data_IF_977470012364
#
_entry.id   IF_977470012364
#
_cell.length_a   1.000
_cell.length_b   1.000
_cell.length_c   1.000
_cell.angle_alpha   90.00
_cell.angle_beta   90.00
_cell.angle_gamma   90.00
#
_symmetry.space_group_name_H-M   'P 1'
#
loop_
_entity.id
_entity.type
_entity.pdbx_description
1 polymer ?
#
# COMPACT_ATOMS: atom_id res chain seq x y z
N UNK A 1 -29.40 26.52 57.61
CA UNK A 1 -28.12 25.56 59.02
C UNK A 1 -28.53 24.72 59.56
N UNK A 2 -28.01 24.03 60.60
CA UNK A 2 -26.88 23.17 59.73
C UNK A 2 -27.09 21.60 59.62
N UNK A 3 -26.46 21.13 58.40
CA UNK A 3 -25.24 20.54 58.07
C UNK A 3 -24.91 18.80 59.18
N UNK A 4 -24.55 18.30 57.79
CA UNK A 4 -23.50 17.32 57.54
C UNK A 4 -23.27 16.37 57.34
N UNK A 5 -22.94 16.72 56.02
CA UNK A 5 -21.70 15.38 54.81
C UNK A 5 -21.55 14.37 55.38
N UNK A 6 -21.75 13.21 54.32
CA UNK A 6 -20.28 12.54 53.99
C UNK A 6 -20.34 11.53 52.77
N UNK A 7 -19.78 12.32 51.48
CA UNK A 7 -20.20 11.72 50.14
C UNK A 7 -19.01 10.15 49.97
N UNK A 8 -19.90 9.78 49.15
CA UNK A 8 -19.35 8.62 48.30
C UNK A 8 -19.01 8.79 46.91
N UNK A 9 -18.05 8.89 46.66
CA UNK A 9 -17.29 9.46 45.04
C UNK A 9 -17.55 7.58 44.30
N UNK A 10 -18.56 8.30 43.64
CA UNK A 10 -18.28 7.30 42.11
C UNK A 10 -16.90 7.36 41.38
N UNK A 11 -16.47 6.22 40.96
CA UNK A 11 -15.08 6.15 40.24
C UNK A 11 -15.61 6.94 38.38
N UNK A 12 -15.14 8.47 38.58
CA UNK A 12 -15.07 8.75 37.05
C UNK A 12 -15.28 8.17 35.93
N UNK A 13 -16.00 8.54 34.60
CA UNK A 13 -15.75 7.88 33.46
C UNK A 13 -14.65 8.76 33.47
N UNK A 14 -13.41 7.52 32.55
CA UNK A 14 -12.29 8.42 31.75
C UNK A 14 -12.77 9.10 30.41
N UNK A 15 -12.36 10.71 30.95
CA UNK A 15 -13.00 11.38 29.38
C UNK A 15 -11.88 11.08 28.59
N UNK A 16 -12.06 10.15 27.17
CA UNK A 16 -11.57 10.42 26.12
C UNK A 16 -10.95 11.57 25.39
N UNK A 17 -9.89 11.98 26.19
CA UNK A 17 -8.99 13.25 25.39
C UNK A 17 -9.51 12.97 23.67
N UNK A 18 -10.35 13.49 23.09
CA UNK A 18 -10.57 13.57 21.94
C UNK A 18 -9.39 14.62 21.35
N UNK A 19 -7.86 14.19 21.20
CA UNK A 19 -6.90 14.90 20.34
C UNK A 19 -7.25 15.79 18.95
N UNK A 20 -7.86 16.85 19.58
CA UNK A 20 -8.25 17.78 18.12
C UNK A 20 -7.05 18.22 17.46
N UNK A 21 -6.70 17.31 16.55
CA UNK A 21 -5.39 17.47 15.69
C UNK A 21 -5.90 18.67 14.39
N UNK A 22 -4.62 19.65 14.29
CA UNK A 22 -4.89 20.20 13.18
C UNK A 22 -5.36 19.98 11.44
N UNK A 23 -6.33 20.73 10.93
CA UNK A 23 -7.20 20.20 9.83
C UNK A 23 -5.88 20.49 8.45
N UNK A 24 -4.83 20.81 8.63
CA UNK A 24 -3.48 20.48 8.01
C UNK A 24 -2.46 19.51 8.46
N UNK A 25 -2.15 19.02 7.14
CA UNK A 25 -0.87 17.94 7.40
C UNK A 25 0.61 18.23 7.96
N UNK A 26 0.43 19.06 9.12
CA UNK A 26 1.25 19.61 10.05
C UNK A 26 2.27 18.77 10.25
N UNK A 27 1.81 17.60 10.85
CA UNK A 27 3.32 16.90 11.45
C UNK A 27 3.72 16.45 10.37
N UNK A 28 3.83 17.06 9.36
CA UNK A 28 5.63 17.03 8.36
C UNK A 28 6.84 17.84 8.89
N UNK A 29 6.74 18.73 10.01
CA UNK A 29 7.05 19.72 10.11
C UNK A 29 8.44 19.58 11.57
N UNK A 30 8.72 18.05 12.03
CA UNK A 30 9.52 17.59 13.11
C UNK A 30 10.68 16.52 12.69
N UNK A 31 10.92 16.32 11.62
CA UNK A 31 11.87 15.41 11.42
C UNK A 31 13.58 15.83 10.87
N UNK A 32 14.65 15.67 11.83
CA UNK A 32 15.39 15.62 11.88
C UNK A 32 16.42 15.43 10.45
N UNK A 33 16.94 17.18 10.37
CA UNK A 33 17.52 17.56 9.14
C UNK A 33 18.61 16.53 8.82
N UNK A 34 18.53 15.23 7.67
CA UNK A 34 19.90 15.03 6.47
C UNK A 34 20.96 16.30 6.62
N UNK A 35 22.22 15.75 6.58
CA UNK A 35 23.15 16.31 6.05
C UNK A 35 22.81 16.72 4.67
N UNK A 36 22.50 18.37 4.32
CA UNK A 36 22.61 18.55 3.29
C UNK A 36 23.15 17.64 1.32
N UNK A 37 24.36 17.46 2.00
CA UNK A 37 24.73 16.17 0.95
C UNK A 37 24.18 14.94 0.69
N UNK A 38 23.43 14.48 1.39
CA UNK A 38 23.14 13.12 1.20
C UNK A 38 22.40 12.67 0.30
N UNK A 39 21.41 13.71 -0.55
CA UNK A 39 20.91 13.70 -1.39
C UNK A 39 21.13 13.78 -3.26
N UNK A 40 22.28 14.73 -2.70
CA UNK A 40 23.47 15.10 -4.18
C UNK A 40 24.33 13.54 -3.93
N UNK A 41 24.42 13.08 -3.40
CA UNK A 41 25.18 12.15 -3.27
C UNK A 41 24.34 10.72 -3.81
N UNK A 42 23.29 10.65 -3.33
CA UNK A 42 22.44 9.52 -4.27
C UNK A 42 22.53 9.98 -5.79
N UNK A 43 22.26 10.79 -6.15
CA UNK A 43 21.99 11.98 -7.60
C UNK A 43 23.43 11.15 -8.09
N UNK A 44 24.33 11.68 -7.61
CA UNK A 44 25.83 11.49 -8.12
C UNK A 44 26.08 9.85 -8.39
N UNK A 45 25.80 9.16 -7.49
CA UNK A 45 25.96 7.44 -7.54
C UNK A 45 25.00 7.01 -8.57
N UNK A 46 23.61 7.35 -8.50
CA UNK A 46 22.93 6.93 -9.45
C UNK A 46 23.12 7.18 -11.29
N UNK A 47 23.90 8.42 -11.06
CA UNK A 47 24.37 9.16 -12.07
C UNK A 47 25.44 8.02 -12.44
N UNK A 48 26.02 7.85 -11.75
CA UNK A 48 27.23 6.94 -12.32
C UNK A 48 27.01 5.61 -12.38
N UNK A 49 26.27 4.97 -11.98
CA UNK A 49 25.95 4.18 -12.40
C UNK A 49 24.93 3.48 -13.18
N UNK A 50 24.19 4.64 -13.71
CA UNK A 50 23.52 4.94 -15.19
C UNK A 50 24.59 4.93 -15.98
N UNK A 51 25.46 5.61 -16.13
CA UNK A 51 26.46 5.47 -17.18
C UNK A 51 27.48 4.68 -17.04
N UNK A 52 27.84 3.49 -16.25
CA UNK A 52 28.29 3.14 -16.85
C UNK A 52 27.97 1.81 -17.64
N UNK A 53 25.98 1.61 -16.86
CA UNK A 53 25.59 0.60 -18.06
C UNK A 53 25.33 0.62 -18.99
N UNK A 54 24.89 2.49 -19.52
CA UNK A 54 24.95 2.35 -20.92
C UNK A 54 25.74 2.77 -21.85
N UNK A 55 26.93 2.82 -21.11
CA UNK A 55 28.33 2.63 -21.32
C UNK A 55 28.54 0.83 -22.15
N UNK A 56 28.24 0.16 -20.94
CA UNK A 56 27.69 -1.12 -21.33
C UNK A 56 26.73 -1.68 -22.40
N UNK A 57 26.18 -1.01 -22.56
CA UNK A 57 24.93 -1.32 -23.56
C UNK A 57 25.29 -0.56 -24.48
N UNK A 58 25.85 0.63 -25.20
CA UNK A 58 26.55 0.91 -26.19
C UNK A 58 27.25 -0.09 -27.05
N UNK A 59 28.68 -0.25 -25.61
CA UNK A 59 29.72 -1.30 -26.33
C UNK A 59 28.95 -2.81 -27.11
N UNK A 60 27.65 -3.14 -26.86
CA UNK A 60 27.35 -4.77 -26.97
C UNK A 60 27.80 -5.57 -25.81
N UNK A 61 27.90 -5.26 -24.84
CA UNK A 61 28.89 -5.87 -23.26
C UNK A 61 27.63 -6.10 -22.37
N UNK A 62 26.63 -5.32 -22.65
CA UNK A 62 25.75 -5.25 -21.53
C UNK A 62 24.95 -6.89 -21.48
N UNK A 63 24.44 -7.07 -20.78
CA UNK A 63 23.46 -8.59 -20.30
C UNK A 63 22.81 -8.04 -19.28
N UNK A 64 21.46 -7.86 -19.27
CA UNK A 64 20.12 -7.33 -18.37
C UNK A 64 20.23 -9.03 -17.41
N UNK A 65 20.00 -8.19 -16.16
CA UNK A 65 19.90 -9.55 -14.76
C UNK A 65 18.84 -10.77 -14.80
N UNK A 66 17.91 -9.91 -15.86
CA UNK A 66 16.66 -11.25 -16.29
C UNK A 66 16.93 -11.20 -17.63
N UNK A 67 16.50 -12.33 -18.34
CA UNK A 67 16.54 -12.34 -19.51
C UNK A 67 15.05 -12.02 -19.71
N UNK A 68 14.81 -11.15 -21.38
CA UNK A 68 13.37 -10.46 -21.48
C UNK A 68 13.26 -9.06 -20.88
N UNK A 69 14.15 -8.72 -19.86
CA UNK A 69 14.00 -6.77 -19.28
C UNK A 69 14.81 -6.09 -20.29
N UNK A 70 13.94 -5.25 -20.78
CA UNK A 70 14.93 -4.04 -20.77
C UNK A 70 15.77 -3.72 -20.46
N UNK A 71 16.59 -2.21 -20.88
CA UNK A 71 17.75 -1.77 -20.21
C UNK A 71 16.76 -0.35 -19.13
N UNK A 72 15.96 -0.10 -19.74
CA UNK A 72 14.60 0.50 -18.68
C UNK A 72 14.69 -0.27 -17.77
N UNK A 73 14.28 -1.49 -17.67
CA UNK A 73 13.85 -2.09 -16.42
C UNK A 73 14.43 -2.18 -15.58
N UNK A 74 16.07 -2.44 -16.05
CA UNK A 74 17.15 -3.01 -15.14
C UNK A 74 17.61 -1.37 -14.92
N UNK A 75 17.08 -0.70 -15.41
CA UNK A 75 17.77 0.72 -14.59
C UNK A 75 16.85 1.33 -14.05
N UNK A 76 15.67 0.78 -13.70
CA UNK A 76 14.58 1.51 -13.08
C UNK A 76 14.72 0.75 -11.97
N UNK A 77 15.09 -0.81 -11.76
CA UNK A 77 15.26 -1.73 -10.35
C UNK A 77 16.53 -1.17 -9.68
N UNK A 78 17.79 -0.52 -10.66
CA UNK A 78 18.78 -0.24 -10.11
C UNK A 78 18.54 1.14 -9.26
N UNK A 79 17.58 1.69 -9.83
CA UNK A 79 17.38 3.23 -9.13
C UNK A 79 16.85 2.93 -7.74
N UNK A 80 15.50 2.19 -7.89
CA UNK A 80 14.63 1.83 -6.62
C UNK A 80 15.44 1.40 -5.41
N UNK A 81 16.55 0.32 -6.04
CA UNK A 81 17.38 -0.11 -4.86
C UNK A 81 18.38 0.80 -4.43
N UNK A 82 18.97 1.83 -5.15
CA UNK A 82 19.18 3.08 -4.43
C UNK A 82 18.52 3.94 -3.89
N UNK A 83 17.52 3.84 -4.09
CA UNK A 83 16.88 4.93 -3.15
C UNK A 83 16.36 3.96 -1.65
N UNK A 84 15.97 2.87 -1.50
CA UNK A 84 15.08 1.91 -0.68
C UNK A 84 16.41 1.47 0.00
N UNK A 85 17.69 1.45 -0.16
CA UNK A 85 19.06 0.85 0.57
C UNK A 85 18.97 1.63 1.61
N UNK A 86 18.95 2.94 1.26
CA UNK A 86 19.56 4.41 1.81
C UNK A 86 18.90 4.27 3.37
N UNK A 87 19.43 5.21 4.47
CA UNK A 87 18.56 5.25 5.60
C UNK A 87 17.49 5.79 5.72
N UNK A 88 16.60 5.31 6.19
CA UNK A 88 15.10 5.66 6.06
C UNK A 88 14.04 6.90 5.53
N UNK A 89 15.45 8.30 6.46
CA UNK A 89 14.63 9.33 6.22
C UNK A 89 15.14 10.08 4.41
N UNK A 90 16.53 9.50 3.99
CA UNK A 90 16.76 9.46 2.46
C UNK A 90 15.50 8.70 1.68
N UNK A 91 15.02 7.46 2.06
CA UNK A 91 14.17 7.05 1.41
C UNK A 91 12.78 7.61 1.39
N UNK A 92 12.68 7.87 2.93
CA UNK A 92 11.33 9.34 2.59
C UNK A 92 11.29 10.11 2.11
N UNK A 93 12.62 10.85 2.00
CA UNK A 93 12.39 11.94 1.19
C UNK A 93 12.76 12.03 -0.73
N UNK A 94 13.24 10.81 -0.91
CA UNK A 94 13.80 10.80 -2.13
C UNK A 94 12.55 9.99 -3.09
N UNK A 95 11.58 9.02 -2.26
CA UNK A 95 9.93 9.11 -2.69
C UNK A 95 8.99 10.21 -2.65
N UNK A 96 9.06 10.71 -1.72
CA UNK A 96 8.42 12.54 -2.12
C UNK A 96 8.84 13.01 -3.19
N UNK A 97 10.13 13.44 -3.65
CA UNK A 97 10.64 13.73 -4.88
C UNK A 97 10.22 12.95 -6.15
N UNK A 98 10.42 11.88 -6.15
CA UNK A 98 9.95 11.03 -7.08
C UNK A 98 8.53 10.86 -7.63
N UNK A 99 7.71 11.02 -6.34
CA UNK A 99 6.41 11.06 -6.39
C UNK A 99 5.93 12.08 -7.24
N UNK A 100 6.55 13.14 -6.54
CA UNK A 100 5.78 14.33 -6.85
C UNK A 100 6.51 14.69 -8.84
N UNK A 101 7.45 14.44 -9.01
CA UNK A 101 7.85 14.59 -10.02
C UNK A 101 6.50 13.50 -11.38
N UNK A 102 6.34 12.46 -10.77
CA UNK A 102 5.64 11.09 -11.14
C UNK A 102 3.97 11.52 -11.33
N UNK A 103 3.64 12.59 -10.53
CA UNK A 103 2.26 13.15 -10.54
C UNK A 103 2.26 14.30 -10.94
N UNK A 104 2.86 15.14 -11.47
CA UNK A 104 2.92 16.24 -12.97
C UNK A 104 2.25 16.05 -14.02
N UNK A 105 2.02 14.61 -14.15
CA UNK A 105 1.62 14.07 -15.22
C UNK A 105 -0.35 13.75 -14.93
N UNK A 106 -0.44 13.85 -14.02
CA UNK A 106 -1.74 13.67 -13.33
C UNK A 106 -2.87 14.97 -14.16
N UNK A 107 -4.20 14.70 -14.83
CA UNK A 107 -4.67 15.41 -15.22
C UNK A 107 -5.86 16.20 -14.39
N UNK A 108 -6.22 15.18 -12.93
CA UNK A 108 -7.15 14.75 -12.72
C UNK A 108 -7.37 15.71 -10.90
N UNK A 109 -8.24 16.04 -10.32
CA UNK A 109 -8.37 16.59 -9.22
C UNK A 109 -7.85 15.89 -8.06
N UNK A 110 -7.34 16.59 -7.03
CA UNK A 110 -6.70 15.72 -5.98
C UNK A 110 -7.21 16.73 -4.50
N UNK A 111 -8.31 16.13 -3.93
CA UNK A 111 -8.71 17.35 -2.67
C UNK A 111 -8.57 16.28 -1.44
N UNK A 112 -7.86 17.03 -0.79
CA UNK A 112 -7.92 16.72 0.98
C UNK A 112 -9.11 16.31 1.23
N UNK A 113 -9.43 15.04 1.68
CA UNK A 113 -10.24 14.83 2.85
C UNK A 113 -10.08 14.50 4.11
N UNK A 114 -10.82 14.59 5.28
CA UNK A 114 -10.25 14.12 6.98
C UNK A 114 -11.75 14.44 7.84
N UNK A 115 -11.71 13.12 8.24
CA UNK A 115 -13.41 12.46 9.21
C UNK A 115 -12.71 12.17 10.13
N UNK A 116 -13.22 11.96 11.19
CA UNK A 116 -13.40 11.11 12.47
C UNK A 116 -12.34 9.36 12.22
N UNK A 117 -11.00 9.87 12.69
CA UNK A 117 -10.46 8.51 12.79
C UNK A 117 -9.39 8.80 11.27
N UNK A 118 -9.85 9.34 10.45
CA UNK A 118 -9.02 8.83 9.47
C UNK A 118 -8.49 10.36 8.55
N UNK A 119 -7.44 10.86 7.51
CA UNK A 119 -7.15 11.63 6.59
C UNK A 119 -6.70 10.70 5.03
N UNK A 120 -7.06 11.65 4.10
CA UNK A 120 -6.72 10.85 3.17
C UNK A 120 -6.86 11.84 1.82
N UNK A 121 -6.98 11.46 0.44
CA UNK A 121 -6.82 12.30 -0.92
C UNK A 121 -7.87 11.37 -1.76
N UNK A 122 -8.62 12.34 -2.09
CA UNK A 122 -9.24 11.90 -3.45
C UNK A 122 -8.94 12.18 -4.54
N UNK A 123 -8.63 11.10 -5.52
CA UNK A 123 -7.98 11.42 -7.14
C UNK A 123 -9.77 11.41 -8.04
N UNK A 124 -9.96 12.08 -8.25
CA UNK A 124 -10.75 12.50 -9.12
C UNK A 124 -12.09 12.90 -8.35
N UNK A 125 -13.31 14.05 -9.04
CA UNK A 125 -14.19 14.30 -7.75
C UNK A 125 -15.17 13.57 -7.49
N UNK A 126 -15.55 12.79 -5.80
CA UNK A 126 -16.16 12.27 -5.54
C UNK A 126 -17.73 12.64 -5.29
N UNK A 127 -17.94 14.18 -5.19
CA UNK A 127 -19.00 14.76 -5.02
C UNK A 127 -20.49 14.55 -5.59
N UNK A 128 -20.37 13.67 -6.64
CA UNK A 128 -21.65 12.80 -6.96
C UNK A 128 -21.84 11.54 -6.46
N UNK A 129 -23.18 11.72 -5.17
CA UNK A 129 -23.71 10.87 -4.36
C UNK A 129 -24.51 10.19 -5.26
N UNK A 130 -24.85 10.25 -6.56
CA UNK A 130 -25.74 9.50 -7.35
C UNK A 130 -25.48 8.97 -8.41
N UNK A 131 -23.77 8.98 -8.45
CA UNK A 131 -23.26 7.90 -9.36
C UNK A 131 -23.16 6.72 -8.75
N UNK A 132 -22.82 5.48 -9.42
CA UNK A 132 -22.63 4.09 -9.54
C UNK A 132 -21.48 3.90 -10.13
N UNK A 133 -20.66 4.75 -10.15
CA UNK A 133 -19.04 4.54 -10.64
C UNK A 133 -18.51 3.81 -8.98
N UNK A 134 -17.66 2.53 -9.39
CA UNK A 134 -16.62 2.12 -8.24
C UNK A 134 -15.91 3.45 -7.61
N UNK A 135 -15.91 2.57 -6.00
CA UNK A 135 -15.04 3.51 -5.00
C UNK A 135 -13.46 2.39 -5.10
N UNK A 136 -12.83 3.12 -5.01
CA UNK A 136 -11.45 2.66 -4.73
C UNK A 136 -10.49 2.94 -3.27
N UNK A 137 -10.55 1.84 -1.77
CA UNK A 137 -9.96 2.91 -0.47
C UNK A 137 -8.72 2.07 -1.19
N UNK A 138 -7.48 3.18 -1.45
CA UNK A 138 -6.19 2.52 -1.68
C UNK A 138 -5.24 2.75 -0.06
N UNK A 139 -4.55 1.53 -0.02
CA UNK A 139 -3.95 1.70 1.35
C UNK A 139 -2.55 1.58 0.45
N UNK A 140 -1.69 2.19 0.66
CA UNK A 140 -0.30 2.53 0.43
C UNK A 140 0.66 1.73 0.68
N UNK A 141 1.33 1.00 0.04
CA UNK A 141 2.90 0.30 0.02
C UNK A 141 4.13 0.87 0.70
N UNK A 142 5.14 1.03 1.15
CA UNK A 142 6.13 1.23 2.41
C UNK A 142 6.70 0.76 3.65
N UNK A 143 5.81 -0.20 3.73
CA UNK A 143 6.65 -1.27 4.99
C UNK A 143 6.20 -0.58 6.00
N UNK A 144 4.62 0.03 5.93
CA UNK A 144 4.34 0.44 7.38
C UNK A 144 5.17 2.24 7.99
N UNK A 145 6.27 2.60 7.38
CA UNK A 145 7.21 3.05 7.77
C UNK A 145 7.78 4.62 6.83
N UNK A 146 7.35 4.23 5.27
CA UNK A 146 7.71 5.25 4.43
C UNK A 146 6.52 5.50 3.11
N UNK A 147 6.47 6.17 2.56
CA UNK A 147 5.67 6.51 1.56
C UNK A 147 4.48 7.47 1.96
N UNK A 148 3.64 7.62 1.43
CA UNK A 148 2.23 8.80 1.84
C UNK A 148 0.89 8.24 0.28
N UNK A 149 -0.01 9.02 1.00
CA UNK A 149 -1.27 8.61 -0.29
C UNK A 149 -0.91 9.33 -1.47
N UNK A 150 0.00 10.06 -1.41
CA UNK A 150 0.68 10.70 -2.69
C UNK A 150 1.38 9.78 -3.71
N UNK A 151 2.37 9.04 -2.54
CA UNK A 151 3.11 8.12 -3.32
C UNK A 151 3.14 7.32 -5.02
N UNK A 152 1.61 6.94 -4.76
CA UNK A 152 1.58 6.40 -5.99
C UNK A 152 0.74 6.55 -7.00
N UNK A 153 -0.17 8.04 -6.43
CA UNK A 153 -0.74 8.38 -7.09
C UNK A 153 -1.46 8.51 -8.87
N UNK A 154 -0.13 8.63 -9.83
CA UNK A 154 0.26 8.76 -10.75
C UNK A 154 -0.08 7.12 -11.49
N UNK A 155 0.11 5.94 -10.86
CA UNK A 155 -0.63 4.87 -11.46
C UNK A 155 -1.73 4.49 -11.42
N UNK A 156 -2.37 5.10 -9.81
CA UNK A 156 -3.84 5.42 -9.88
C UNK A 156 -4.39 5.99 -11.02
N UNK A 157 -4.00 7.09 -11.37
CA UNK A 157 -4.71 7.68 -12.38
C UNK A 157 -4.74 7.32 -13.82
N UNK A 158 -3.64 6.58 -13.77
CA UNK A 158 -3.01 5.31 -15.12
C UNK A 158 -4.50 4.44 -15.00
N UNK A 159 -4.44 3.90 -14.02
CA UNK A 159 -5.51 2.74 -13.67
C UNK A 159 -7.23 3.56 -13.73
N UNK A 160 -7.31 4.64 -13.14
CA UNK A 160 -8.54 5.53 -14.10
C UNK A 160 -8.85 5.60 -14.72
N UNK A 161 -8.05 6.02 -15.96
CA UNK A 161 -7.79 6.00 -17.35
C UNK A 161 -8.16 5.00 -17.80
N UNK A 162 -7.19 3.78 -17.89
CA UNK A 162 -7.50 2.68 -18.21
C UNK A 162 -9.30 2.16 -17.89
N UNK A 163 -9.65 1.88 -17.11
CA UNK A 163 -10.94 1.86 -16.41
C UNK A 163 -11.92 2.58 -17.21
N UNK A 164 -11.63 4.00 -17.52
CA UNK A 164 -13.01 5.04 -18.14
C UNK A 164 -12.63 4.89 -19.76
N UNK A 165 -11.37 4.41 -20.62
CA UNK A 165 -10.76 3.84 -21.87
C UNK A 165 -11.95 2.88 -22.05
N UNK A 166 -11.45 1.82 -21.38
CA UNK A 166 -11.87 0.28 -21.88
C UNK A 166 -13.17 -0.10 -21.47
N UNK A 167 -13.68 0.60 -20.19
CA UNK A 167 -15.36 -0.23 -19.64
C UNK A 167 -16.02 0.98 -19.85
N UNK A 168 -15.87 2.42 -19.96
CA UNK A 168 -16.58 3.55 -19.73
C UNK A 168 -17.06 3.71 -18.07
N UNK A 169 -16.05 3.25 -17.65
CA UNK A 169 -16.40 3.58 -15.63
C UNK A 169 -15.56 4.62 -15.48
N UNK A 170 -15.84 6.04 -14.54
CA UNK A 170 -15.50 6.59 -13.77
C UNK A 170 -15.16 6.47 -12.66
N UNK A 171 -13.71 5.47 -11.92
CA UNK A 171 -13.37 5.12 -10.86
C UNK A 171 -13.40 6.41 -9.86
N UNK A 172 -13.24 6.15 -8.61
CA UNK A 172 -12.93 7.27 -7.76
C UNK A 172 -11.98 6.39 -6.82
N UNK A 173 -10.82 7.25 -6.67
CA UNK A 173 -9.86 6.90 -5.39
C UNK A 173 -9.84 7.73 -4.19
N UNK A 174 -10.00 6.72 -2.75
CA UNK A 174 -9.49 7.29 -1.86
C UNK A 174 -8.65 6.72 -1.48
N UNK A 175 -7.25 7.67 -1.41
CA UNK A 175 -6.35 7.16 -1.17
C UNK A 175 -5.56 7.50 0.84
N UNK A 176 -6.07 6.89 1.08
CA UNK A 176 -5.76 6.95 2.53
C UNK A 176 -4.50 7.62 3.10
N UNK A 177 -4.03 8.30 3.67
CA UNK A 177 -3.33 8.81 4.89
C UNK A 177 -3.05 8.13 5.77
N UNK A 178 -2.39 7.18 6.15
CA UNK A 178 -2.78 6.23 7.26
C UNK A 178 -1.15 6.63 8.07
N UNK A 179 -1.30 6.70 9.46
CA UNK A 179 -0.21 7.28 10.21
C UNK A 179 1.10 5.89 10.35
N UNK A 180 2.19 6.66 10.18
CA UNK A 180 3.32 5.49 9.82
C UNK A 180 3.88 5.43 10.98
N UNK A 181 4.62 3.73 10.93
CA UNK A 181 5.29 3.55 12.14
C UNK A 181 6.57 4.25 12.21
N UNK A 182 7.24 4.59 13.12
CA UNK A 182 6.94 3.99 14.91
C UNK A 182 6.15 5.38 15.19
N UNK A 183 5.51 6.23 14.88
CA UNK A 183 5.32 7.07 15.04
C UNK A 183 3.64 6.97 15.49
N UNK A 184 2.99 6.12 14.80
CA UNK A 184 2.10 5.01 15.34
C UNK A 184 2.03 3.68 14.96
N UNK A 185 2.15 2.46 16.18
CA UNK A 185 2.54 1.33 15.97
C UNK A 185 1.10 0.29 15.71
N UNK A 186 1.18 -0.70 15.06
CA UNK A 186 0.10 -1.51 14.93
C UNK A 186 -0.61 -2.13 16.04
N UNK A 187 -2.12 -1.90 16.71
CA UNK A 187 -3.11 -1.99 15.04
C UNK A 187 -3.32 -0.64 14.61
N UNK A 188 -3.16 0.66 15.10
CA UNK A 188 -3.45 1.85 14.42
C UNK A 188 -3.64 1.92 13.15
N UNK A 189 -2.91 1.87 11.95
CA UNK A 189 -3.17 1.54 10.80
C UNK A 189 -3.99 1.02 10.22
N UNK A 190 -4.78 0.15 11.30
CA UNK A 190 -6.19 -0.90 10.73
C UNK A 190 -7.27 0.13 11.58
N UNK A 191 -7.26 0.60 12.37
CA UNK A 191 -8.29 1.09 12.69
C UNK A 191 -8.63 2.71 11.91
N UNK A 192 -7.56 3.45 11.49
CA UNK A 192 -7.62 4.19 10.55
C UNK A 192 -8.03 4.21 9.11
N UNK A 193 -7.81 2.21 8.39
CA UNK A 193 -8.30 1.83 7.59
C UNK A 193 -9.61 1.94 7.52
N UNK A 194 -10.34 1.12 8.60
CA UNK A 194 -11.72 1.00 9.28
C UNK A 194 -12.30 2.34 9.21
N UNK A 195 -11.65 3.00 9.72
CA UNK A 195 -12.48 4.64 9.71
C UNK A 195 -12.93 5.43 8.49
N UNK A 196 -11.32 5.14 7.61
CA UNK A 196 -12.25 5.33 6.28
C UNK A 196 -13.31 4.62 5.59
N UNK A 197 -13.23 3.65 5.75
CA UNK A 197 -13.76 2.56 5.02
C UNK A 197 -15.89 2.99 5.01
N UNK A 198 -15.57 3.07 7.20
CA UNK A 198 -16.92 3.59 7.11
C UNK A 198 -17.42 4.89 6.56
N UNK A 199 -16.46 5.46 6.66
CA UNK A 199 -16.37 6.66 5.93
C UNK A 199 -16.98 6.80 4.77
N UNK A 200 -16.28 6.08 3.75
CA UNK A 200 -16.97 5.88 2.23
C UNK A 200 -18.46 5.05 2.03
N UNK A 201 -18.35 4.05 2.67
CA UNK A 201 -19.60 3.20 2.45
C UNK A 201 -21.25 3.62 2.93
N UNK A 202 -20.99 4.78 4.70
CA UNK A 202 -21.72 5.43 4.60
C UNK A 202 -22.27 6.42 4.01
N UNK A 203 -21.21 7.39 3.23
CA UNK A 203 -20.97 8.64 2.53
C UNK A 203 -21.78 8.42 0.82
N UNK A 204 -21.62 7.39 0.71
CA UNK A 204 -21.49 6.51 -0.60
C UNK A 204 -22.47 5.28 -1.19
N UNK A 205 -23.35 5.03 -0.09
CA UNK A 205 -24.13 3.29 -0.11
C UNK A 205 -24.44 3.07 -1.23
N UNK A 206 -24.51 3.63 -2.25
CA UNK A 206 -24.89 3.36 -3.62
C UNK A 206 -23.89 2.63 -4.55
N UNK A 207 -22.74 3.18 -3.67
CA UNK A 207 -21.39 2.76 -4.85
C UNK A 207 -20.79 1.62 -4.57
N UNK A 208 -20.22 0.67 -5.56
CA UNK A 208 -19.43 -0.58 -5.35
C UNK A 208 -18.42 -0.02 -4.98
N UNK A 209 -18.18 -0.48 -3.50
CA UNK A 209 -16.70 -0.31 -3.02
C UNK A 209 -15.35 -1.39 -2.85
N UNK A 210 -14.34 -0.94 -3.44
CA UNK A 210 -13.19 -2.07 -3.66
C UNK A 210 -12.04 -2.14 -2.29
N UNK A 211 -11.64 -2.88 -1.97
CA UNK A 211 -10.12 -2.42 -1.23
C UNK A 211 -8.84 -2.56 -2.05
N UNK A 212 -7.80 -1.24 -2.01
CA UNK A 212 -7.02 -2.00 -2.67
C UNK A 212 -5.65 -1.56 -2.00
N UNK A 213 -4.80 -2.61 -2.35
CA UNK A 213 -3.67 -2.49 -1.11
C UNK A 213 -2.24 -3.06 -1.72
N UNK A 214 -1.21 -2.23 -2.03
CA UNK A 214 0.43 -2.68 -2.46
C UNK A 214 1.24 -2.93 -1.29
N UNK A 215 2.04 -4.18 -1.27
CA UNK A 215 3.13 -4.12 -0.45
C UNK A 215 2.42 -4.23 1.14
N UNK A 216 2.97 -3.58 2.28
CA UNK A 216 2.02 -3.36 3.10
C UNK A 216 0.80 -2.59 3.32
N UNK A 217 0.08 -1.90 2.16
CA UNK A 217 -1.16 -1.61 2.02
C UNK A 217 -1.85 -2.89 1.44
N UNK A 218 -1.18 -3.84 0.99
CA UNK A 218 -1.83 -4.85 0.54
C UNK A 218 -2.23 -6.09 1.83
N UNK A 219 -1.37 -5.79 2.60
CA UNK A 219 -1.26 -6.65 3.83
C UNK A 219 -2.52 -5.98 4.89
N UNK A 220 -2.44 -4.35 4.89
CA UNK A 220 -3.14 -3.67 5.55
C UNK A 220 -4.82 -3.61 5.13
N UNK A 221 -5.24 -4.13 3.65
CA UNK A 221 -6.64 -4.40 3.23
C UNK A 221 -7.05 -5.71 3.41
N UNK A 222 -5.87 -7.27 3.89
CA UNK A 222 -6.46 -8.20 3.98
C UNK A 222 -6.66 -8.43 5.44
N UNK A 223 -5.66 -7.40 6.27
CA UNK A 223 -6.07 -7.00 8.32
C UNK A 223 -7.54 -6.31 8.15
N UNK A 224 -7.87 -5.46 7.20
CA UNK A 224 -9.06 -4.23 7.24
C UNK A 224 -10.23 -5.79 6.85
N UNK A 225 -10.39 -6.77 5.88
CA UNK A 225 -11.15 -7.43 5.47
C UNK A 225 -11.44 -8.65 7.14
N UNK A 226 -10.54 -8.94 7.51
CA UNK A 226 -10.74 -9.20 8.70
C UNK A 226 -11.31 -8.74 9.85
N UNK A 227 -11.06 -7.49 10.22
CA UNK A 227 -11.55 -6.65 10.84
C UNK A 227 -12.91 -6.02 10.89
N UNK A 228 -13.70 -6.02 9.54
CA UNK A 228 -15.07 -5.95 8.69
C UNK A 228 -15.50 -7.47 9.05
N UNK A 229 -15.27 -8.54 9.33
CA UNK A 229 -16.28 -9.50 9.40
C UNK A 229 -16.30 -9.52 11.10
N UNK A 230 -15.50 -9.28 11.70
CA UNK A 230 -15.10 -9.23 13.34
C UNK A 230 -15.92 -8.45 13.99
N UNK A 231 -16.13 -7.52 13.16
CA UNK A 231 -16.85 -6.43 13.68
C UNK A 231 -18.45 -6.45 14.61
N UNK A 232 -18.88 -6.13 15.64
CA UNK A 232 -19.59 -6.18 16.28
C UNK A 232 -21.20 -4.97 15.53
N UNK A 233 -20.67 -3.86 14.84
CA UNK A 233 -21.86 -3.49 14.01
C UNK A 233 -20.92 -3.56 12.52
N UNK A 234 -22.05 -4.46 11.87
CA UNK A 234 -21.20 -4.61 10.80
C UNK A 234 -22.16 -3.35 9.45
N UNK A 235 -20.80 -3.13 8.85
CA UNK A 235 -20.33 -2.49 7.58
C UNK A 235 -21.05 -3.29 6.47
N UNK A 236 -21.33 -2.54 5.21
CA UNK A 236 -21.33 -3.01 3.75
C UNK A 236 -20.19 -4.02 3.43
N UNK A 237 -20.74 -5.23 3.30
CA UNK A 237 -19.40 -5.90 2.34
C UNK A 237 -18.47 -4.86 1.21
N UNK A 238 -17.20 -5.37 1.24
CA UNK A 238 -16.69 -4.56 -0.43
C UNK A 238 -16.62 -5.33 -0.88
N UNK A 239 -17.24 -4.63 -2.40
CA UNK A 239 -17.28 -5.40 -3.08
C UNK A 239 -16.22 -5.99 -3.75
N UNK A 240 -15.38 -6.02 -3.79
CA UNK A 240 -13.72 -7.21 -3.97
C UNK A 240 -12.68 -6.01 -3.04
N UNK A 241 -11.38 -7.20 -3.15
CA UNK A 241 -10.05 -6.44 -2.94
C UNK A 241 -9.20 -6.99 -3.87
N UNK A 242 -8.04 -6.06 -4.11
CA UNK A 242 -7.30 -5.74 -4.79
C UNK A 242 -5.90 -5.58 -4.84
N UNK A 243 -4.84 -6.47 -4.56
CA UNK A 243 -3.65 -7.29 -3.73
C UNK A 243 -2.76 -6.96 -4.41
N UNK A 244 -1.55 -5.96 -4.37
CA UNK A 244 -0.50 -5.98 -5.32
C UNK A 244 0.40 -6.40 -4.63
N UNK A 245 1.43 -7.25 -4.80
CA UNK A 245 2.64 -7.73 -4.54
C UNK A 245 2.18 -7.74 -2.66
N UNK A 246 1.43 -8.15 -2.47
CA UNK A 246 1.34 -8.41 -0.75
C UNK A 246 1.93 -8.77 0.39
N UNK A 247 1.96 -7.69 1.28
CA UNK A 247 3.37 -8.18 2.46
C UNK A 247 2.30 -9.30 3.33
N UNK A 248 2.39 -10.52 2.68
CA UNK A 248 1.19 -10.45 3.37
C UNK A 248 1.92 -11.98 4.92
N UNK A 249 3.12 -12.15 4.80
CA UNK A 249 3.80 -12.73 5.65
C UNK A 249 5.18 -11.79 6.62
N UNK A 250 4.88 -11.27 7.98
CA UNK A 250 5.39 -10.53 8.35
C UNK A 250 6.65 -11.14 9.62
N UNK A 251 6.67 -13.15 9.38
CA UNK A 251 7.86 -13.57 10.18
C UNK A 251 9.14 -13.31 9.30
N UNK A 252 9.95 -12.63 10.00
CA UNK A 252 11.20 -11.68 9.84
C UNK A 252 12.41 -13.40 10.34
N UNK A 253 11.54 -14.20 10.86
CA UNK A 253 12.80 -15.18 11.57
C UNK A 253 13.22 -16.27 10.07
N UNK A 254 12.06 -16.44 9.54
CA UNK A 254 12.05 -17.46 8.80
C UNK A 254 11.79 -17.04 7.19
N UNK A 255 12.61 -16.63 6.17
CA UNK A 255 12.35 -15.71 4.74
C UNK A 255 12.24 -17.51 3.77
N UNK A 256 10.97 -16.99 3.19
CA UNK A 256 11.14 -18.14 2.10
C UNK A 256 12.30 -17.88 1.27
N UNK A 257 12.68 -19.03 -0.17
CA UNK A 257 13.30 -19.60 -0.64
C UNK A 257 13.70 -17.69 -1.79
N UNK A 258 12.23 -17.61 -2.28
CA UNK A 258 12.14 -16.13 -3.60
C UNK A 258 13.13 -15.08 -2.68
N UNK A 259 13.13 -14.83 -1.61
CA UNK A 259 13.96 -13.72 -0.94
C UNK A 259 15.43 -13.72 -1.55
N UNK A 260 15.97 -15.27 -1.07
CA UNK A 260 17.72 -15.47 -1.47
C UNK A 260 17.38 -15.71 -3.23
N UNK A 261 16.73 -16.02 -3.58
CA UNK A 261 16.66 -15.82 -5.46
C UNK A 261 16.82 -15.09 -6.11
N UNK A 262 15.57 -14.25 -5.68
CA UNK A 262 15.70 -12.61 -6.57
C UNK A 262 16.07 -11.42 -5.47
N UNK A 263 16.87 -11.62 -5.11
CA UNK A 263 17.72 -10.79 -3.91
C UNK A 263 18.27 -9.60 -5.22
N UNK A 264 18.52 -10.06 -6.24
CA UNK A 264 19.52 -8.82 -7.48
C UNK A 264 18.56 -8.42 -8.32
N UNK A 265 17.10 -8.71 -8.03
CA UNK A 265 16.70 -8.74 -9.29
C UNK A 265 15.35 -7.96 -8.79
N UNK A 266 15.37 -8.04 -7.57
CA UNK A 266 14.18 -6.89 -6.94
C UNK A 266 14.26 -6.07 -5.70
N UNK A 267 13.60 -4.94 -5.77
CA UNK A 267 13.54 -3.97 -4.89
C UNK A 267 13.34 -4.39 -3.60
N UNK A 268 12.72 -5.41 -2.72
CA UNK A 268 12.27 -5.66 -1.50
C UNK A 268 13.82 -6.54 -0.79
N UNK A 269 14.27 -6.03 0.16
CA UNK A 269 15.37 -6.71 0.79
C UNK A 269 14.73 -7.47 2.76
N UNK A 270 15.01 -8.19 2.51
CA UNK A 270 15.10 -9.01 3.75
C UNK A 270 15.64 -8.55 5.17
N UNK A 271 16.47 -7.70 5.23
CA UNK A 271 17.17 -6.74 6.14
C UNK A 271 16.14 -5.65 6.03
N UNK A 272 15.63 -5.20 5.24
CA UNK A 272 14.88 -4.04 5.52
C UNK A 272 14.01 -3.84 5.89
N UNK A 273 12.95 -5.46 5.94
CA UNK A 273 11.89 -5.75 6.20
C UNK A 273 12.27 -5.81 8.15
N UNK A 274 13.11 -6.63 8.41
CA UNK A 274 13.27 -6.57 9.84
C UNK A 274 13.20 -5.11 10.76
N UNK A 275 13.78 -3.91 9.97
CA UNK A 275 13.55 -2.74 10.08
C UNK A 275 12.58 -2.16 10.07
N UNK A 276 11.38 -2.53 9.43
CA UNK A 276 9.79 -2.66 9.18
C UNK A 276 9.06 -3.17 10.81
N UNK A 277 9.56 -4.28 10.75
CA UNK A 277 8.67 -5.06 11.76
C UNK A 277 9.10 -4.33 13.10
N UNK A 278 10.00 -4.18 13.42
CA UNK A 278 10.99 -3.40 14.28
C UNK A 278 10.01 -2.08 14.37
N UNK A 279 10.12 -1.10 13.66
CA UNK A 279 9.13 -0.08 13.77
C UNK A 279 7.74 0.23 13.95
N UNK A 280 6.73 -1.47 13.47
CA UNK A 280 5.85 -1.55 12.92
C UNK A 280 5.06 -1.70 14.11
N UNK A 281 5.73 -2.98 15.21
CA UNK A 281 5.43 -3.77 16.29
C UNK A 281 5.74 -2.89 17.12
N UNK A 282 4.69 -3.35 18.70
CA UNK A 282 5.00 -2.62 19.58
C UNK A 282 6.54 -3.54 20.19
N UNK A 283 7.00 -2.12 20.82
CA UNK A 283 8.58 -2.32 21.57
C UNK A 283 8.63 -4.00 22.04
N UNK A 284 7.31 -4.27 23.45
CA UNK A 284 7.36 -5.42 24.02
C UNK A 284 6.38 -6.47 23.18
N UNK A 285 6.40 -6.49 21.89
CA UNK A 285 5.43 -7.50 21.27
C UNK A 285 5.87 -8.62 21.37
N UNK A 286 5.10 -9.67 21.91
CA UNK A 286 6.29 -11.32 21.81
C UNK A 286 6.14 -11.63 20.73
N UNK A 287 7.06 -12.41 20.51
CA UNK A 287 7.23 -12.94 18.59
C UNK A 287 6.39 -13.60 18.56
N UNK A 288 5.12 -14.28 19.16
CA UNK A 288 3.83 -14.95 18.39
C UNK A 288 2.84 -13.91 17.69
N UNK A 289 3.20 -12.57 18.16
CA UNK A 289 2.71 -11.48 17.08
C UNK A 289 2.24 -11.72 15.67
N UNK A 290 3.79 -11.92 15.39
CA UNK A 290 4.68 -12.49 13.97
C UNK A 290 3.06 -13.48 12.94
N UNK A 291 2.77 -14.55 14.36
CA UNK A 291 1.73 -15.08 13.73
C UNK A 291 0.45 -14.38 13.63
N UNK A 292 0.00 -13.87 13.98
CA UNK A 292 -1.59 -12.70 14.41
C UNK A 292 -1.93 -12.92 12.99
N UNK A 293 -2.78 -13.08 12.76
CA UNK A 293 -3.55 -12.80 10.86
C UNK A 293 -3.81 -11.42 10.77
N UNK A 294 -3.61 -10.07 11.81
CA UNK A 294 -3.65 -8.97 10.99
C UNK A 294 -2.36 -8.34 10.98
N UNK A 295 -0.98 -9.49 11.39
CA UNK A 295 0.00 -9.03 10.72
C UNK A 295 0.70 -9.96 9.60
N UNK A 296 0.28 -11.25 9.95
CA UNK A 296 0.73 -11.99 9.03
C UNK A 296 -0.66 -12.59 8.14
N UNK A 297 -1.17 -11.94 7.20
CA UNK A 297 -2.42 -12.44 6.34
C UNK A 297 -2.72 -13.55 6.06
N UNK A 298 -1.38 -14.32 5.64
CA UNK A 298 -1.06 -15.63 5.30
C UNK A 298 -1.96 -16.74 6.44
N UNK A 299 -2.10 -16.27 8.17
CA UNK A 299 -2.60 -17.17 8.91
C UNK A 299 -4.15 -16.74 8.91
N UNK A 300 -4.72 -15.97 8.18
CA UNK A 300 -6.02 -15.70 8.09
C UNK A 300 -7.17 -16.66 7.80
N UNK A 301 -8.40 -16.58 8.36
CA UNK A 301 -9.62 -17.04 8.04
C UNK A 301 -9.88 -15.64 6.93
N UNK A 302 -10.62 -16.57 5.61
CA UNK A 302 -10.96 -15.50 4.87
C UNK A 302 -12.52 -16.00 3.81
N UNK A 303 -12.79 -17.08 4.66
CA UNK A 303 -14.21 -17.52 4.11
C UNK A 303 -15.57 -16.61 3.96
N UNK A 304 -16.16 -16.54 2.91
CA UNK A 304 -17.06 -16.04 2.76
C UNK A 304 -17.05 -14.64 2.68
N UNK A 305 -15.88 -14.14 2.60
CA UNK A 305 -15.76 -12.68 2.04
C UNK A 305 -15.18 -12.45 0.51
N UNK A 306 -15.40 -11.49 0.14
CA UNK A 306 -15.30 -10.40 -1.20
C UNK A 306 -14.71 -11.43 -2.15
N UNK A 307 -14.64 -11.36 -3.49
CA UNK A 307 -14.10 -11.59 -4.46
C UNK A 307 -12.55 -10.41 -4.54
N UNK A 308 -11.36 -11.30 -4.76
CA UNK A 308 -10.09 -11.17 -4.29
C UNK A 308 -9.41 -11.11 -6.03
N UNK A 309 -8.58 -9.99 -6.23
CA UNK A 309 -7.02 -10.58 -7.40
C UNK A 309 -6.18 -9.84 -6.43
N UNK A 310 -5.39 -10.95 -6.75
CA UNK A 310 -4.31 -11.11 -6.10
C UNK A 310 -3.09 -11.47 -7.69
N UNK A 311 -2.21 -9.76 -7.50
CA UNK A 311 -1.35 -9.39 -8.76
C UNK A 311 -0.20 -9.94 -7.77
N UNK A 312 0.57 -10.31 -8.27
CA UNK A 312 2.23 -9.84 -8.33
C UNK A 312 3.17 -10.35 -9.13
N UNK A 313 4.74 -10.01 -9.16
CA UNK A 313 5.93 -9.90 -9.74
C UNK A 313 6.82 -11.65 -9.96
N UNK A 314 6.76 -12.07 -10.71
CA UNK A 314 7.71 -13.72 -10.94
C UNK A 314 8.82 -13.07 -10.29
N UNK A 315 9.53 -12.49 -10.66
CA UNK A 315 10.95 -12.09 -10.09
C UNK A 315 10.72 -10.95 -8.67
N UNK A 316 10.12 -11.42 -7.85
CA UNK A 316 9.78 -10.36 -5.95
C UNK A 316 9.86 -11.55 -5.26
N UNK A 317 10.89 -10.66 -3.97
CA UNK A 317 10.76 -11.60 -2.84
C UNK A 317 9.87 -11.70 -2.30
N UNK A 318 8.74 -11.82 -2.79
CA UNK A 318 6.88 -11.87 -1.81
C UNK A 318 6.57 -13.06 -2.76
N UNK A 319 7.53 -13.74 -3.92
CA UNK A 319 6.64 -14.49 -4.95
C UNK A 319 6.19 -15.81 -3.75
N UNK A 320 6.53 -16.37 -3.07
CA UNK A 320 6.81 -17.48 -2.30
C UNK A 320 5.52 -17.09 -1.30
N UNK A 321 5.63 -16.27 -0.43
CA UNK A 321 4.80 -15.78 0.06
C UNK A 321 3.42 -15.10 -0.63
N UNK A 322 3.43 -14.98 -1.59
CA UNK A 322 1.81 -14.65 -2.46
C UNK A 322 1.40 -16.14 -2.97
N UNK A 323 2.13 -17.46 -3.22
CA UNK A 323 1.69 -18.23 -3.49
C UNK A 323 1.21 -18.99 -2.35
N UNK A 324 2.13 -18.95 -0.86
CA UNK A 324 1.04 -19.50 -0.01
C UNK A 324 -0.08 -18.75 0.40
N UNK A 325 -0.17 -17.18 0.37
CA UNK A 325 -1.40 -17.06 0.37
C UNK A 325 -3.17 -16.79 -0.68
N UNK A 326 -2.43 -16.94 -1.89
CA UNK A 326 -3.27 -17.80 -2.91
C UNK A 326 -3.59 -19.24 -2.74
N UNK A 327 -2.77 -20.48 -1.69
CA UNK A 327 -3.23 -21.60 -1.53
C UNK A 327 -4.23 -21.57 -0.47
N UNK A 328 -4.04 -20.54 0.93
CA UNK A 328 -4.75 -20.22 1.68
C UNK A 328 -6.06 -19.95 1.11
N UNK A 329 -6.17 -18.94 0.30
CA UNK A 329 -7.30 -18.20 -0.09
C UNK A 329 -8.36 -19.28 -1.57
N UNK A 330 -7.30 -20.16 -2.11
CA UNK A 330 -8.33 -21.20 -2.50
C UNK A 330 -8.74 -22.52 -1.59
N UNK A 331 -8.45 -22.60 -0.63
CA UNK A 331 -8.33 -23.80 0.28
C UNK A 331 -10.14 -23.38 0.99
N UNK A 332 -10.20 -21.86 1.36
CA UNK A 332 -11.13 -21.33 2.09
C UNK A 332 -12.05 -20.82 1.08
N UNK A 333 -12.18 -21.12 -0.32
CA UNK A 333 -13.08 -21.03 -1.67
C UNK A 333 -13.69 -19.80 -1.55
N UNK A 334 -12.52 -19.02 -1.43
CA UNK A 334 -12.13 -17.32 -2.09
C UNK A 334 -12.64 -17.17 -3.65
N UNK A 335 -13.43 -16.15 -3.79
CA UNK A 335 -13.45 -16.10 -5.44
C UNK A 335 -12.38 -15.46 -5.45
N UNK A 336 -10.99 -16.19 -6.26
CA UNK A 336 -10.02 -15.46 -6.40
C UNK A 336 -9.13 -15.34 -8.28
N UNK A 337 -8.65 -14.22 -8.53
CA UNK A 337 -8.05 -14.08 -9.53
C UNK A 337 -6.97 -13.97 -9.67
N UNK A 338 -6.06 -14.57 -10.17
CA UNK A 338 -4.06 -14.72 -9.81
C UNK A 338 -3.91 -14.25 -11.07
N UNK A 339 -3.19 -13.21 -10.86
CA UNK A 339 -2.00 -12.48 -12.02
C UNK A 339 -0.54 -12.23 -11.65
N UNK A 340 0.10 -12.90 -12.49
CA UNK A 340 1.48 -13.11 -11.90
C UNK A 340 2.18 -12.46 -13.66
N UNK A 341 2.56 -11.65 -12.94
CA UNK A 341 3.85 -11.04 -14.14
C UNK A 341 5.07 -11.54 -14.17
N UNK A 342 5.33 -12.47 -15.13
CA UNK A 342 6.41 -13.58 -14.80
C UNK A 342 7.89 -12.93 -14.55
N UNK A 343 7.97 -11.64 -15.51
CA UNK A 343 9.21 -10.79 -15.31
C UNK A 343 9.29 -10.11 -14.28
N UNK A 344 7.92 -9.32 -13.60
CA UNK A 344 8.03 -8.29 -13.10
C UNK A 344 8.49 -8.60 -11.75
N UNK A 345 9.35 -7.35 -11.00
CA UNK A 345 10.21 -7.22 -9.81
C UNK A 345 8.68 -6.86 -9.08
N UNK A 346 8.77 -6.14 -7.55
CA UNK A 346 7.54 -5.99 -6.42
C UNK A 346 7.11 -4.59 -7.05
N UNK A 347 5.52 -4.87 -6.65
CA UNK A 347 4.45 -3.70 -7.00
C UNK A 347 4.77 -3.02 -8.70
N UNK A 348 4.75 -3.69 -9.86
CA UNK A 348 4.85 -3.22 -11.00
C UNK A 348 3.30 -2.15 -10.95
N UNK A 349 2.36 -2.37 -10.91
CA UNK A 349 1.46 -2.19 -11.52
C UNK A 349 0.68 -0.42 -11.17
N UNK A 350 1.32 -0.44 -9.71
CA UNK A 350 1.40 1.57 -9.42
C UNK A 350 2.90 1.95 -9.92
N UNK A 351 3.48 0.91 -10.36
CA UNK A 351 5.16 2.06 -10.79
C UNK A 351 5.53 2.00 -12.59
N UNK A 352 4.00 2.40 -13.15
CA UNK A 352 3.96 2.96 -14.45
C UNK A 352 5.01 3.92 -15.14
N UNK A 353 5.51 4.94 -14.80
CA UNK A 353 6.58 5.97 -14.55
C UNK A 353 8.24 4.86 -15.00
N UNK A 354 8.19 3.78 -14.04
CA UNK A 354 9.37 3.10 -14.15
C UNK A 354 9.26 1.53 -15.02
N UNK A 355 7.91 1.06 -15.21
CA UNK A 355 7.95 -0.19 -15.60
C UNK A 355 7.13 -0.64 -17.14
N UNK A 356 6.27 0.82 -17.44
CA UNK A 356 5.77 0.96 -18.67
C UNK A 356 4.72 -0.19 -18.88
N UNK A 357 5.25 -1.02 -20.12
CA UNK A 357 4.58 -1.94 -20.96
C UNK A 357 4.22 -2.68 -19.91
N UNK A 358 4.97 -2.92 -18.94
CA UNK A 358 5.20 -4.34 -17.66
C UNK A 358 4.05 -3.82 -16.88
N UNK A 359 3.89 -2.44 -16.14
CA UNK A 359 3.00 -1.77 -15.43
C UNK A 359 1.77 -1.87 -16.02
N UNK A 360 1.38 -1.95 -17.40
CA UNK A 360 0.15 -1.14 -18.27
C UNK A 360 0.10 -2.87 -18.75
N UNK A 361 0.14 -3.89 -18.50
CA UNK A 361 -0.36 -4.84 -18.49
C UNK A 361 -1.30 -5.38 -16.90
N UNK A 362 -0.34 -5.20 -15.78
CA UNK A 362 -1.17 -5.05 -14.36
C UNK A 362 -2.19 -4.39 -14.66
N UNK A 363 -2.25 -3.20 -14.97
CA UNK A 363 -3.47 -1.70 -14.94
C UNK A 363 -4.71 -2.64 -15.54
N UNK A 364 -4.37 -3.47 -16.84
CA UNK A 364 -5.34 -3.89 -17.60
C UNK A 364 -6.03 -5.03 -16.69
N UNK A 365 -4.81 -5.90 -16.07
CA UNK A 365 -5.95 -7.03 -15.25
C UNK A 365 -6.79 -6.51 -14.08
N UNK A 366 -6.03 -5.50 -13.55
CA UNK A 366 -7.00 -4.48 -11.89
C UNK A 366 -8.08 -4.09 -12.58
N UNK A 367 -8.25 -3.53 -14.10
CA UNK A 367 -9.07 -2.55 -14.77
C UNK A 367 -10.26 -3.49 -14.94
N UNK A 368 -10.35 -4.90 -15.60
CA UNK A 368 -10.98 -5.75 -15.94
C UNK A 368 -11.07 -6.48 -14.26
N UNK A 369 -10.93 -6.82 -13.94
CA UNK A 369 -11.65 -7.24 -12.32
C UNK A 369 -12.11 -6.30 -11.99
N UNK A 370 -11.95 -5.29 -11.35
CA UNK A 370 -13.29 -4.15 -11.11
C UNK A 370 -14.03 -4.13 -11.79
N UNK A 371 -14.33 -3.70 -13.35
CA UNK A 371 -15.31 -3.87 -14.28
C UNK A 371 -16.29 -4.79 -13.72
N UNK A 372 -15.46 -6.37 -14.20
CA UNK A 372 -16.23 -7.64 -14.06
C UNK A 372 -16.98 -7.80 -12.76
N UNK A 373 -16.30 -7.56 -11.69
CA UNK A 373 -16.88 -7.96 -10.34
C UNK A 373 -17.88 -6.18 -10.16
N UNK A 374 -17.43 -5.28 -10.51
CA UNK A 374 -19.10 -4.00 -10.33
C UNK A 374 -19.95 -4.90 -10.80
N UNK A 375 -20.05 -5.28 -12.06
CA UNK A 375 -21.19 -5.48 -12.47
C UNK A 375 -22.08 -6.78 -12.48
N UNK A 376 -21.50 -7.40 -11.53
CA UNK A 376 -22.26 -8.83 -10.79
C UNK A 376 -22.72 -8.22 -9.60
N UNK A 377 -22.83 -7.13 -8.84
CA UNK A 377 -23.29 -7.27 -7.95
C UNK A 377 -24.80 -5.90 -7.89
#
# INVERSE_FOLDING_TARGET
MPDSVSGGQRPGGDHFAICTRPTTMEWRASLPTMPPQTPLRLVLRFLGMTLSTLVQYCLGRYTPPVDGWSLRTALSVQYLNLILENERMAARRMTTLSSKVANLAIRDSITAVSGPGFQGLWLGDAQEASSTDPILLYMHGGGYTTCDARTYLSGLAELRTALATAHGIDLRVLALEYTLAPEARFPTQIHEAEAAYEHVVTTFPSRPVFLFGDSAGGNLALALLQTLRDRAAPLPAPTGAVLVSPWCNADVTAFAPSYAKYKAVDVIHAHHLRLHVDAYLPEDAPASLLQNPLVSPVHGDFTGMCPMLLHYGGKEAFSDDCKRLEEVLRRQNVPLTVEVEPLAPHITPVLGFFFKEMAARGVAAIATFIATTASTT
#
